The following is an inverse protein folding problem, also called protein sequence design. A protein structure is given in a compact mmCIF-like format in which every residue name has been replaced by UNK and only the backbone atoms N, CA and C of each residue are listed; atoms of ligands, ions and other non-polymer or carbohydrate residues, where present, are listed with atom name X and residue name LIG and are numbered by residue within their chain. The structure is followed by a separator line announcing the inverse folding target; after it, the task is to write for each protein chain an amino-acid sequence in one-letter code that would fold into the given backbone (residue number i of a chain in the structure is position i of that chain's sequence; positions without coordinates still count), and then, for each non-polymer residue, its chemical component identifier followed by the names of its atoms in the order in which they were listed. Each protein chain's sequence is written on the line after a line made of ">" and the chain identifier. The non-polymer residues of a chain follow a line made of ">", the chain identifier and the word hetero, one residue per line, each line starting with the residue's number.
data_IF_174682981006
#
_entry.id   IF_174682981006
#
_cell.length_a   1.000
_cell.length_b   1.000
_cell.length_c   1.000
_cell.angle_alpha   90.00
_cell.angle_beta   90.00
_cell.angle_gamma   90.00
#
_symmetry.space_group_name_H-M   'P 1'
#
loop_
_entity.id
_entity.type
_entity.pdbx_description
1 polymer ?
#
# COMPACT_ATOMS: atom_id res chain seq x y z
N UNK A 1 17.40 6.71 2.13
CA UNK A 1 16.45 6.36 3.46
C UNK A 1 15.25 7.54 2.86
N UNK A 2 15.74 8.62 2.45
CA UNK A 2 14.52 9.60 1.68
C UNK A 2 13.40 8.79 0.46
N UNK A 3 14.10 7.99 -0.05
CA UNK A 3 13.80 7.17 -1.09
C UNK A 3 12.49 5.88 -0.40
N UNK A 4 13.09 5.47 0.82
CA UNK A 4 12.27 4.37 1.45
C UNK A 4 11.17 5.67 2.51
N UNK A 5 11.56 6.65 2.98
CA UNK A 5 10.34 7.12 3.74
C UNK A 5 9.14 7.79 2.45
N UNK A 6 9.68 8.32 1.02
CA UNK A 6 8.66 8.29 0.25
C UNK A 6 7.28 7.21 -0.47
N UNK A 7 8.45 5.67 -0.59
CA UNK A 7 8.13 4.99 -0.67
C UNK A 7 6.82 4.67 -0.18
N UNK A 8 7.14 4.33 1.64
CA UNK A 8 6.46 3.87 2.13
C UNK A 8 4.69 4.78 2.56
N UNK A 9 5.54 6.05 2.63
CA UNK A 9 4.43 7.21 2.53
C UNK A 9 3.14 6.74 1.40
N UNK A 10 3.47 6.89 0.39
CA UNK A 10 2.77 6.55 -1.09
C UNK A 10 1.82 5.19 -0.53
N UNK A 11 2.89 4.16 -0.45
CA UNK A 11 2.32 2.57 0.11
C UNK A 11 1.43 3.12 0.55
N UNK A 12 0.90 3.86 1.63
CA UNK A 12 0.52 4.38 3.13
C UNK A 12 -0.83 5.13 2.37
N UNK A 13 -0.84 6.09 1.82
CA UNK A 13 -1.58 6.67 0.99
C UNK A 13 -2.44 6.12 -0.26
N UNK A 14 -1.80 5.18 -1.03
CA UNK A 14 -3.21 4.53 -1.80
C UNK A 14 -3.92 3.53 -1.03
N UNK A 15 -2.91 2.92 0.28
CA UNK A 15 -4.01 1.82 0.94
C UNK A 15 -5.06 2.55 1.85
N UNK A 16 -4.72 4.33 2.37
CA UNK A 16 -6.07 4.67 2.34
C UNK A 16 -6.99 4.86 1.63
N UNK A 17 -6.70 5.29 0.33
CA UNK A 17 -7.37 5.63 -0.53
C UNK A 17 -8.14 4.59 -1.41
N UNK A 18 -7.89 3.09 -1.17
CA UNK A 18 -8.12 2.32 -1.69
C UNK A 18 -9.56 1.49 -0.55
N UNK A 19 -9.14 1.75 0.67
CA UNK A 19 -10.41 1.37 1.60
C UNK A 19 -11.34 2.07 1.51
N UNK A 20 -11.27 3.96 1.66
CA UNK A 20 -11.70 4.61 1.17
C UNK A 20 -12.76 4.77 0.42
N UNK A 21 -12.46 4.38 -0.84
CA UNK A 21 -13.55 4.10 -2.13
C UNK A 21 -14.21 3.28 -1.77
N UNK A 22 -13.85 1.92 -1.51
CA UNK A 22 -14.76 1.09 -0.98
C UNK A 22 -16.08 1.08 0.24
N UNK A 23 -14.76 1.37 1.18
CA UNK A 23 -16.09 1.99 1.99
C UNK A 23 -17.04 2.70 1.85
N UNK A 24 -16.65 4.04 0.97
CA UNK A 24 -17.44 4.70 0.44
C UNK A 24 -18.99 3.93 -0.23
N UNK A 25 -18.42 3.65 -1.22
CA UNK A 25 -19.33 2.53 -2.06
C UNK A 25 -20.20 1.97 -1.43
N UNK A 26 -20.15 0.91 -0.11
CA UNK A 26 -20.60 0.10 0.46
C UNK A 26 -21.31 0.78 1.66
N UNK A 27 -21.10 2.08 2.15
CA UNK A 27 -21.81 3.06 2.79
C UNK A 27 -22.74 3.67 2.17
N UNK A 28 -22.52 3.90 1.35
CA UNK A 28 -23.55 5.09 0.33
C UNK A 28 -24.72 3.67 -0.61
N UNK A 29 -24.20 2.20 -0.38
CA UNK A 29 -25.08 0.98 -0.45
C UNK A 29 -25.98 0.67 0.83
N UNK A 30 -25.53 1.28 1.68
CA UNK A 30 -26.35 0.97 3.28
C UNK A 30 -25.66 0.40 3.87
N UNK A 31 -24.40 -0.46 3.84
CA UNK A 31 -24.06 -1.08 5.20
C UNK A 31 -22.60 -0.15 5.80
N UNK A 32 -23.62 0.58 6.28
CA UNK A 32 -22.26 2.18 7.37
C UNK A 32 -21.36 1.37 8.10
N UNK A 33 -21.45 0.18 7.96
CA UNK A 33 -20.75 -0.77 9.46
C UNK A 33 -19.28 -1.45 8.70
N UNK A 34 -19.62 -1.51 7.09
CA UNK A 34 -18.40 -2.17 6.46
C UNK A 34 -16.89 -1.47 6.55
N UNK A 35 -15.92 -2.58 6.61
CA UNK A 35 -14.36 -1.88 6.37
C UNK A 35 -13.56 -2.81 5.58
N UNK A 36 -13.72 -2.12 4.11
CA UNK A 36 -12.68 -3.19 3.33
C UNK A 36 -11.34 -3.32 4.23
N UNK A 37 -10.70 -2.80 5.01
CA UNK A 37 -9.83 -3.42 5.59
C UNK A 37 -9.94 -4.77 6.76
N UNK A 38 -10.86 -5.28 6.51
CA UNK A 38 -11.59 -5.99 7.77
C UNK A 38 -11.82 -7.71 7.12
N UNK A 39 -12.13 -7.53 5.84
CA UNK A 39 -12.75 -8.50 5.10
C UNK A 39 -11.37 -9.60 4.54
N UNK A 40 -11.65 -10.31 4.15
CA UNK A 40 -11.25 -11.29 3.91
C UNK A 40 -9.84 -11.21 2.14
N UNK A 41 -9.08 -11.69 2.11
CA UNK A 41 -8.34 -11.50 0.50
C UNK A 41 -9.51 -12.28 -0.68
N UNK A 42 -10.03 -12.92 -0.26
CA UNK A 42 -10.78 -14.28 -1.14
C UNK A 42 -12.10 -13.59 -1.04
N UNK A 43 -12.46 -12.96 -0.46
CA UNK A 43 -13.41 -11.92 -0.57
C UNK A 43 -13.42 -10.52 -1.46
N UNK A 44 -12.54 -10.10 -1.23
CA UNK A 44 -11.78 -8.50 -1.96
C UNK A 44 -11.51 -8.83 -3.65
N UNK A 45 -10.84 -10.47 -3.87
CA UNK A 45 -10.38 -10.77 -5.09
C UNK A 45 -12.08 -11.24 -6.00
N UNK A 46 -13.03 -11.62 -5.18
CA UNK A 46 -14.05 -12.17 -5.71
C UNK A 46 -15.08 -11.04 -6.28
N UNK A 47 -14.94 -9.82 -5.27
CA UNK A 47 -16.44 -8.92 -5.20
C UNK A 47 -15.91 -7.88 -5.61
N UNK A 48 -14.23 -7.29 -5.13
CA UNK A 48 -13.94 -5.86 -5.01
C UNK A 48 -12.92 -5.61 -6.19
N UNK A 49 -11.82 -6.87 -6.27
CA UNK A 49 -11.15 -6.37 -7.70
C UNK A 49 -11.76 -6.43 -8.86
N UNK A 50 -13.19 -7.24 -9.40
CA UNK A 50 -13.52 -6.89 -10.58
C UNK A 50 -14.13 -5.29 -10.67
N UNK A 51 -13.90 -4.40 -12.38
CA UNK A 51 -13.26 -3.15 -12.92
C UNK A 51 -12.94 -2.07 -11.53
N UNK A 52 -12.39 -2.49 -10.34
CA UNK A 52 -11.85 -1.54 -9.55
C UNK A 52 -10.26 -1.11 -10.43
N UNK A 53 -9.35 -2.05 -11.23
CA UNK A 53 -8.31 -1.87 -11.49
C UNK A 53 -8.77 -0.49 -12.77
N UNK A 54 -9.81 -0.80 -13.87
CA UNK A 54 -10.11 0.26 -14.98
C UNK A 54 -10.35 1.88 -13.86
N UNK A 55 -10.90 1.93 -12.51
CA UNK A 55 -11.92 2.69 -12.24
C UNK A 55 -10.30 3.64 -11.45
N UNK A 56 -9.41 2.76 -11.01
CA UNK A 56 -8.43 3.14 -9.85
C UNK A 56 -7.01 3.48 -10.51
N UNK A 57 -6.85 1.81 -11.38
CA UNK A 57 -5.60 1.83 -11.89
C UNK A 57 -4.63 0.85 -11.16
N UNK A 58 -5.03 0.72 -9.86
CA UNK A 58 -4.56 -0.17 -8.97
C UNK A 58 -5.32 -1.71 -8.03
N UNK A 59 -5.06 -2.22 -7.31
CA UNK A 59 -5.61 -3.20 -6.56
C UNK A 59 -4.93 -3.35 -5.19
N UNK A 60 -5.33 -3.65 -4.08
CA UNK A 60 -5.05 -3.81 -3.08
C UNK A 60 -5.30 -5.03 -2.18
N UNK A 61 -5.06 -6.51 -2.03
CA UNK A 61 -5.69 -6.97 -1.22
C UNK A 61 -5.59 -6.54 0.51
N UNK A 62 -6.67 -6.77 1.23
CA UNK A 62 -7.01 -6.05 2.83
C UNK A 62 -5.97 -7.07 3.20
N UNK A 63 -5.20 -8.12 3.58
CA UNK A 63 -3.61 -8.49 3.81
C UNK A 63 -2.35 -7.85 3.44
N UNK A 64 -2.72 -6.94 2.53
CA UNK A 64 -1.83 -5.98 1.66
C UNK A 64 -2.01 -4.43 2.50
N UNK A 65 -3.31 -3.93 2.93
CA UNK A 65 -3.08 -2.62 3.66
C UNK A 65 -2.19 -2.22 4.20
N UNK A 66 -1.65 -0.77 4.35
CA UNK A 66 -0.52 -0.44 5.30
C UNK A 66 -1.20 -0.52 6.47
N UNK A 67 -2.16 -0.57 7.07
CA UNK A 67 -2.59 -0.54 8.62
C UNK A 67 -2.80 -2.38 8.85
N UNK A 68 -3.09 -2.90 7.98
CA UNK A 68 -2.69 -4.63 8.53
C UNK A 68 -1.18 -4.79 8.57
N UNK A 69 -0.53 -4.78 7.56
CA UNK A 69 0.71 -4.80 7.71
C UNK A 69 1.53 -4.24 9.37
N UNK A 70 1.24 -2.76 9.19
CA UNK A 70 1.75 -2.17 10.71
C UNK A 70 1.48 -2.84 11.87
N UNK A 71 0.21 -3.28 11.97
CA UNK A 71 -0.39 -4.48 12.77
C UNK A 71 -0.05 -5.64 13.11
N UNK A 72 1.07 -6.12 11.39
CA UNK A 72 1.72 -7.20 12.42
C UNK A 72 3.09 -7.04 11.95
N UNK A 73 3.69 -6.26 11.78
CA UNK A 73 5.17 -5.99 11.45
C UNK A 73 6.57 -5.90 12.28
N UNK A 74 6.11 -6.08 13.28
CA UNK A 74 6.70 -6.40 15.12
C UNK A 74 7.10 -7.31 14.70
N UNK A 75 6.32 -8.48 14.58
CA UNK A 75 6.72 -9.59 14.72
C UNK A 75 6.91 -10.49 13.29
N UNK A 76 6.86 -9.95 12.34
CA UNK A 76 6.89 -10.48 11.61
C UNK A 76 8.67 -10.66 10.95
N UNK A 77 9.37 -12.02 10.96
CA UNK A 77 10.51 -12.33 10.62
C UNK A 77 10.53 -12.01 8.84
N UNK A 78 9.70 -11.87 8.26
CA UNK A 78 9.70 -12.23 6.77
C UNK A 78 9.19 -10.32 6.47
N UNK A 79 9.27 -9.39 7.06
CA UNK A 79 8.87 -8.25 6.87
C UNK A 79 9.12 -7.73 4.87
N UNK A 80 10.59 -7.91 5.52
CA UNK A 80 10.98 -7.21 3.90
C UNK A 80 10.79 -8.11 2.59
N UNK A 81 10.34 -9.49 2.60
CA UNK A 81 9.73 -10.40 1.77
C UNK A 81 8.72 -10.45 1.26
N UNK A 82 7.96 -9.76 2.50
CA UNK A 82 6.29 -9.54 2.55
C UNK A 82 5.78 -8.76 1.90
N UNK A 83 6.79 -7.24 2.16
CA UNK A 83 6.76 -5.56 1.36
C UNK A 83 7.09 -5.71 -0.09
N UNK A 84 8.51 -6.53 -0.65
CA UNK A 84 8.49 -6.48 -2.17
C UNK A 84 7.53 -7.42 -2.73
N UNK A 85 7.06 -8.37 -1.45
CA UNK A 85 5.26 -8.81 -3.01
C UNK A 85 4.36 -8.30 -2.78
N UNK A 86 4.57 -7.61 -1.51
CA UNK A 86 2.88 -6.37 -1.72
C UNK A 86 3.39 -5.47 -2.99
N UNK A 87 4.05 -4.58 -3.13
CA UNK A 87 5.13 -3.79 -4.08
C UNK A 87 4.61 -4.85 -5.71
N UNK A 88 5.08 -5.70 -5.82
CA UNK A 88 4.98 -6.19 -6.74
C UNK A 88 4.19 -6.65 -7.23
N UNK A 89 2.91 -6.97 -6.11
CA UNK A 89 1.32 -7.26 -6.47
C UNK A 89 0.64 -6.06 -6.65
N UNK A 90 1.17 -4.69 -6.32
CA UNK A 90 0.03 -3.51 -6.51
C UNK A 90 0.64 -3.12 -7.88
N UNK A 91 1.81 -3.43 -8.47
CA UNK A 91 2.39 -3.25 -10.22
C UNK A 91 1.83 -4.09 -11.10
N UNK A 92 1.72 -5.21 -10.91
CA UNK A 92 1.49 -6.41 -11.44
C UNK A 92 -0.24 -6.30 -11.18
N UNK A 93 -0.96 -5.44 -10.67
CA UNK A 93 -2.34 -5.45 -10.67
C UNK A 93 -2.98 -4.66 -11.47
N UNK A 94 -2.19 -3.71 -12.14
CA UNK A 94 -2.46 -2.85 -13.12
C UNK A 94 -2.10 -3.36 -15.07
N UNK A 95 -1.23 -4.33 -14.59
CA UNK A 95 -0.87 -4.78 -15.60
C UNK A 95 -1.75 -5.23 -16.94
N UNK A 96 -2.06 -4.80 -18.10
CA UNK A 96 -2.89 -5.02 -19.55
C UNK A 96 -3.87 -3.84 -19.44
N UNK A 97 -3.95 -3.08 -18.31
CA UNK A 97 -4.85 -1.85 -17.97
C UNK A 97 -4.14 -0.76 -18.73
N UNK A 98 -4.63 0.28 -18.47
CA UNK A 98 -4.77 1.84 -19.23
C UNK A 98 -3.52 2.34 -17.97
N UNK A 99 -3.92 1.80 -16.84
CA UNK A 99 -2.88 2.76 -16.03
C UNK A 99 -1.68 2.11 -15.77
N UNK A 100 -0.87 0.58 -16.31
CA UNK A 100 -0.13 0.07 -16.31
C UNK A 100 1.29 1.07 -16.47
N UNK A 101 1.23 1.82 -17.30
CA UNK A 101 2.69 2.50 -17.16
C UNK A 101 2.54 3.45 -15.90
N UNK A 102 1.63 4.13 -15.44
CA UNK A 102 1.83 4.84 -14.06
C UNK A 102 1.79 4.50 -13.00
N UNK A 103 1.82 2.95 -13.17
CA UNK A 103 1.73 2.47 -11.75
C UNK A 103 3.18 1.64 -11.60
N UNK A 104 3.96 0.98 -12.87
CA UNK A 104 4.86 0.43 -13.32
C UNK A 104 6.24 1.03 -12.59
N UNK A 105 7.34 0.78 -11.86
CA UNK A 105 8.29 1.35 -11.40
C UNK A 105 8.34 2.03 -10.37
N UNK A 106 7.05 2.23 -9.49
CA UNK A 106 6.62 2.95 -8.58
C UNK A 106 7.23 2.73 -7.31
N UNK A 107 7.40 1.83 -7.19
CA UNK A 107 8.43 0.61 -5.61
C UNK A 107 9.96 0.64 -6.04
N UNK A 108 10.68 0.83 -7.55
CA UNK A 108 11.73 0.40 -7.77
C UNK A 108 12.92 0.96 -7.00
N UNK A 109 12.68 1.92 -6.50
CA UNK A 109 13.77 2.65 -5.61
C UNK A 109 13.69 2.10 -3.89
N UNK A 110 12.51 1.47 -3.66
CA UNK A 110 12.15 0.89 -2.13
C UNK A 110 12.93 -0.73 -2.32
N UNK A 111 14.57 -0.70 -2.24
CA UNK A 111 14.82 -1.70 -2.12
C UNK A 111 14.60 -2.46 -0.52
N UNK A 112 13.77 -3.11 -0.70
CA UNK A 112 13.68 -3.69 0.86
C UNK A 112 14.42 -4.86 1.25
N UNK A 113 15.65 -5.59 0.29
CA UNK A 113 16.72 -6.40 0.77
C UNK A 113 18.01 -5.50 0.55
N UNK A 114 17.73 -4.42 0.67
CA UNK A 114 18.89 -3.59 0.56
C UNK A 114 19.66 -3.83 1.49
N UNK A 115 21.08 -3.69 1.35
CA UNK A 115 22.55 -3.63 2.82
C UNK A 115 22.60 -2.20 3.33
N UNK A 116 21.72 -1.71 3.16
CA UNK A 116 21.44 0.08 3.24
C UNK A 116 20.19 -0.36 4.85
N UNK A 117 19.73 -1.13 4.56
CA UNK A 117 18.49 -1.56 5.82
C UNK A 117 19.34 -2.64 6.91
N UNK A 118 20.78 -3.00 6.77
CA UNK A 118 20.94 -3.64 7.59
C UNK A 118 22.09 -5.11 7.14
N UNK A 119 22.79 -5.71 7.55
CA UNK A 119 23.46 -6.50 7.29
C UNK A 119 22.86 -8.12 7.67
N UNK A 120 21.76 -8.11 8.31
CA UNK A 120 21.26 -9.50 8.39
C UNK A 120 19.68 -9.27 8.00
N UNK A 121 19.19 -10.64 7.90
CA UNK A 121 17.46 -10.32 7.36
C UNK A 121 17.17 -9.74 8.87
N UNK A 122 17.18 -10.08 10.28
CA UNK A 122 16.27 -9.50 11.46
C UNK A 122 16.92 -7.72 11.29
N UNK A 123 17.58 -7.64 10.88
CA UNK A 123 18.12 -6.03 11.02
C UNK A 123 17.22 -5.32 10.20
N UNK A 124 17.29 -5.61 8.89
CA UNK A 124 16.39 -5.35 7.72
C UNK A 124 14.88 -5.11 7.97
N UNK A 125 14.80 -6.33 8.44
CA UNK A 125 12.95 -6.38 8.60
C UNK A 125 13.00 -5.47 10.12
N UNK A 126 13.61 -4.80 11.32
CA UNK A 126 13.65 -3.81 11.92
C UNK A 126 13.53 -3.13 12.04
N UNK A 127 14.37 -2.52 10.77
CA UNK A 127 14.64 -1.02 9.96
C UNK A 127 12.96 -0.60 9.47
N UNK A 128 12.79 -1.96 8.52
CA UNK A 128 11.51 -1.07 7.80
C UNK A 128 10.51 -1.66 9.15
N UNK A 129 10.13 -1.97 9.94
CA UNK A 129 9.14 -2.18 10.80
C UNK A 129 8.97 -0.60 11.56
N UNK A 130 10.47 -0.22 11.86
CA UNK A 130 10.74 1.08 12.65
C UNK A 130 10.38 2.87 11.51
N UNK A 131 10.28 2.20 9.93
CA UNK A 131 9.88 3.17 9.11
C UNK A 131 8.41 3.32 9.07
N UNK A 132 7.92 2.21 8.63
CA UNK A 132 6.22 1.49 8.88
C UNK A 132 5.78 2.48 10.41
N UNK A 133 5.99 2.09 11.27
CA UNK A 133 5.77 2.40 12.57
C UNK A 133 5.84 4.25 12.66
N UNK A 134 6.77 4.51 12.09
CA UNK A 134 7.04 5.98 11.74
C UNK A 134 6.06 6.65 11.14
N UNK A 135 6.05 6.14 9.98
CA UNK A 135 4.88 6.37 8.92
C UNK A 135 3.63 6.37 9.47
N UNK A 136 3.28 5.90 10.32
CA UNK A 136 1.85 5.32 11.02
C UNK A 136 1.54 6.44 11.43
N UNK A 137 2.08 7.22 12.47
CA UNK A 137 2.52 8.13 13.97
C UNK A 137 2.42 9.39 13.16
N UNK A 138 2.42 9.61 11.72
CA UNK A 138 1.95 10.88 11.02
C UNK A 138 0.73 11.15 11.06
N UNK A 139 0.48 12.54 11.70
CA UNK A 139 -1.40 12.45 11.31
C UNK A 139 -1.17 13.39 9.70
N UNK A 140 -1.80 13.17 8.63
CA UNK A 140 -1.56 13.49 7.37
C UNK A 140 -3.01 14.50 7.32
N UNK A 141 -3.83 15.12 8.19
CA UNK A 141 -4.83 15.25 7.81
C UNK A 141 -5.91 14.65 6.84
N UNK A 142 -6.90 15.40 6.00
CA UNK A 142 -7.47 14.65 5.33
C UNK A 142 -6.91 14.81 3.91
N UNK A 143 -6.31 13.84 2.94
CA UNK A 143 -5.62 14.07 1.87
C UNK A 143 -6.85 13.98 1.11
N UNK A 144 -6.93 14.86 -0.21
CA UNK A 144 -7.72 15.01 -1.22
C UNK A 144 -6.81 14.74 -2.27
N UNK A 145 -7.69 14.13 -3.41
CA UNK A 145 -7.21 13.53 -4.79
C UNK A 145 -6.13 14.74 -5.59
N UNK A 146 -6.19 16.07 -4.87
CA UNK A 146 -4.76 16.99 -5.49
C UNK A 146 -3.75 16.59 -4.94
N UNK A 147 -3.49 15.39 -3.64
CA UNK A 147 -2.14 15.05 -2.97
C UNK A 147 -1.50 13.65 -3.53
N UNK A 148 -2.34 13.28 -4.69
CA UNK A 148 -1.90 12.01 -5.76
C UNK A 148 -0.69 12.79 -6.30
N UNK A 149 -1.36 13.97 -7.36
CA UNK A 149 -0.51 14.70 -8.68
C UNK A 149 0.67 15.36 -7.70
N UNK A 150 0.64 15.73 -6.52
CA UNK A 150 1.32 16.14 -5.55
C UNK A 150 2.82 14.75 -5.05
N UNK A 151 2.51 13.83 -4.97
CA UNK A 151 3.17 12.79 -4.96
C UNK A 151 3.82 12.32 -6.30
N UNK A 152 3.31 11.99 -7.36
CA UNK A 152 3.76 12.29 -8.66
C UNK A 152 4.85 13.05 -8.72
N UNK A 153 4.62 14.32 -8.62
CA UNK A 153 5.34 15.52 -8.65
C UNK A 153 6.90 15.25 -7.99
N UNK A 154 6.65 14.60 -6.71
CA UNK A 154 7.46 14.29 -5.65
C UNK A 154 8.43 12.89 -6.11
N UNK A 155 8.37 12.61 -6.95
CA UNK A 155 8.74 11.21 -7.63
C UNK A 155 9.73 11.88 -9.04
N UNK A 156 9.20 12.68 -9.79
CA UNK A 156 9.86 13.46 -10.84
C UNK A 156 11.38 14.31 -10.24
#
# INVERSE_FOLDING_TARGET
>A
FKQYILGILFYRFISENITEFFNEAEHEAGDLEFDYAEISDEEAEQDFRPNTVEDKGFFILPSQLFKNVVKTAKNNENLNTDLANIFKDIEGSAVGFQSEDDIKGLFEDVDTRSNKLGGTVAEKNKRLCDILIGIDKINFGDFKDNDIDAFGDAYE
#
